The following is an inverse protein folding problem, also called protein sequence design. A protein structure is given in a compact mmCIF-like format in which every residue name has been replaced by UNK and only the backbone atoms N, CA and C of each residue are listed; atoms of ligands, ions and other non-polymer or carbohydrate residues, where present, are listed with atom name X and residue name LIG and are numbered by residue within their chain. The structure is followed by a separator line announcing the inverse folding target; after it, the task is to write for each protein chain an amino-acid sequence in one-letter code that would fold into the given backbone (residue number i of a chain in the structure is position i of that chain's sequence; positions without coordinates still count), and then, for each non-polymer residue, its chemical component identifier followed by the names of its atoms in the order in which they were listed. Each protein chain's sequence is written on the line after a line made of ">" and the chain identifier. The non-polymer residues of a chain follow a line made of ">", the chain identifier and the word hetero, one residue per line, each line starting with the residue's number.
data_IF_245512822158
#
_entry.id   IF_245512822158
#
_cell.length_a   1.000
_cell.length_b   1.000
_cell.length_c   1.000
_cell.angle_alpha   90.00
_cell.angle_beta   90.00
_cell.angle_gamma   90.00
#
_symmetry.space_group_name_H-M   'P 1'
#
loop_
_entity.id
_entity.type
_entity.pdbx_description
1 polymer ?
#
# COMPACT_ATOMS: atom_id res chain seq x y z
N UNK A 1 -41.99 -3.18 30.31
CA UNK A 1 -40.92 -4.49 29.81
C UNK A 1 -39.75 -4.04 29.62
N UNK A 2 -38.66 -3.88 30.68
CA UNK A 2 -37.63 -3.90 30.76
C UNK A 2 -36.65 -4.75 30.14
N UNK A 3 -35.66 -4.63 29.19
CA UNK A 3 -34.34 -5.32 29.62
C UNK A 3 -33.21 -4.91 28.80
N UNK A 4 -31.80 -4.90 30.21
CA UNK A 4 -30.53 -4.23 29.73
C UNK A 4 -29.95 -5.69 29.37
N UNK A 5 -28.72 -5.10 28.81
CA UNK A 5 -27.52 -5.89 28.25
C UNK A 5 -27.58 -6.30 26.86
N UNK A 6 -26.61 -6.38 26.37
CA UNK A 6 -25.06 -6.14 26.68
C UNK A 6 -23.65 -5.37 25.62
N UNK A 7 -22.54 -4.60 26.86
CA UNK A 7 -21.77 -4.61 25.70
C UNK A 7 -21.11 -5.35 25.26
N UNK A 8 -20.67 -5.50 24.08
CA UNK A 8 -18.91 -6.19 23.98
C UNK A 8 -17.92 -5.20 23.29
N UNK A 9 -17.00 -4.92 23.27
CA UNK A 9 -15.87 -4.04 23.04
C UNK A 9 -15.03 -4.55 23.20
N UNK A 10 -13.99 -5.30 21.73
CA UNK A 10 -13.04 -5.95 21.94
C UNK A 10 -12.70 -6.78 21.05
N UNK A 11 -12.23 -7.18 19.77
CA UNK A 11 -10.55 -7.02 20.39
C UNK A 11 -9.77 -7.51 18.81
N UNK A 12 -9.63 -6.18 18.25
CA UNK A 12 -8.72 -6.23 16.88
C UNK A 12 -7.85 -4.85 16.78
N UNK A 13 -6.90 -4.81 17.93
CA UNK A 13 -5.94 -3.64 17.80
C UNK A 13 -4.67 -4.29 18.55
N UNK A 14 -4.51 -5.79 17.82
CA UNK A 14 -3.34 -6.18 18.62
C UNK A 14 -1.87 -6.20 17.84
N UNK A 15 -1.62 -5.74 16.89
CA UNK A 15 -0.75 -6.44 15.91
C UNK A 15 0.39 -4.94 15.17
N UNK A 16 -0.30 -3.73 15.24
CA UNK A 16 0.42 -2.92 14.46
C UNK A 16 1.45 -1.68 15.64
N UNK A 17 1.51 -2.06 16.86
CA UNK A 17 1.42 -1.24 18.29
C UNK A 17 3.42 -2.12 18.19
N UNK A 18 3.91 -3.04 17.38
CA UNK A 18 4.74 -3.32 18.33
C UNK A 18 6.26 -3.62 17.20
N UNK A 19 6.19 -2.33 16.37
CA UNK A 19 7.41 -2.00 15.62
C UNK A 19 8.07 -0.72 16.24
N UNK A 20 7.62 -0.22 16.87
CA UNK A 20 8.28 1.01 17.06
C UNK A 20 9.18 1.34 18.61
N UNK A 21 9.10 0.40 19.31
CA UNK A 21 9.31 0.44 20.59
C UNK A 21 10.56 -0.93 21.39
N UNK A 22 11.33 -0.89 20.35
CA UNK A 22 13.01 -1.53 21.10
C UNK A 22 13.72 -0.93 20.56
N UNK A 23 14.46 0.08 20.82
CA UNK A 23 15.91 0.79 20.85
C UNK A 23 15.83 2.19 21.13
N UNK A 24 15.64 2.33 22.76
CA UNK A 24 16.41 3.61 23.56
C UNK A 24 15.86 3.54 24.96
N UNK A 25 16.96 3.62 25.84
CA UNK A 25 16.81 3.44 27.09
C UNK A 25 16.98 1.84 27.75
N UNK A 26 18.63 1.89 27.84
CA UNK A 26 18.97 0.92 28.92
C UNK A 26 20.38 1.23 29.34
N UNK A 27 20.65 2.48 29.33
CA UNK A 27 22.20 2.74 30.20
C UNK A 27 21.41 3.41 31.42
N UNK A 28 21.48 3.11 32.71
CA UNK A 28 22.33 3.05 34.01
C UNK A 28 22.21 2.49 35.16
N UNK A 29 23.16 1.89 36.01
CA UNK A 29 23.44 1.60 37.19
C UNK A 29 22.64 0.69 38.54
N UNK A 30 23.48 -0.34 38.84
CA UNK A 30 24.04 -0.12 39.80
C UNK A 30 24.31 -1.48 40.38
N UNK A 31 25.89 -1.80 41.11
CA UNK A 31 26.22 -2.49 41.86
C UNK A 31 26.29 -3.57 42.59
N UNK A 32 26.69 -4.58 42.63
CA UNK A 32 27.42 -5.43 43.68
C UNK A 32 27.02 -7.12 43.45
N UNK A 33 28.00 -7.57 43.49
CA UNK A 33 28.08 -9.37 43.64
C UNK A 33 29.71 -9.82 43.33
N UNK A 34 30.31 -10.15 44.20
CA UNK A 34 31.71 -10.28 44.49
C UNK A 34 31.51 -11.91 44.28
N UNK A 35 32.24 -12.60 43.58
CA UNK A 35 33.05 -13.46 43.58
C UNK A 35 33.84 -13.87 43.02
N UNK A 36 35.27 -14.27 43.85
CA UNK A 36 36.37 -14.50 43.21
C UNK A 36 36.63 -15.76 42.00
N UNK A 37 37.84 -15.26 40.83
CA UNK A 37 38.17 -16.46 39.86
C UNK A 37 39.35 -15.94 39.90
N UNK A 38 40.45 -16.77 39.67
CA UNK A 38 41.80 -16.85 40.03
C UNK A 38 42.64 -15.95 38.97
N UNK A 39 43.63 -15.68 39.16
CA UNK A 39 44.53 -15.00 38.05
C UNK A 39 45.13 -15.98 37.24
N UNK A 40 44.36 -16.55 36.12
CA UNK A 40 45.37 -17.31 34.99
C UNK A 40 46.04 -16.05 33.76
N UNK A 41 47.20 -16.40 33.94
CA UNK A 41 48.04 -16.18 32.76
C UNK A 41 48.17 -15.34 31.49
N UNK A 42 49.40 -13.98 31.57
CA UNK A 42 48.80 -12.89 31.20
C UNK A 42 49.34 -13.14 29.24
N UNK A 43 48.08 -12.30 29.06
CA UNK A 43 48.06 -12.50 27.68
C UNK A 43 48.81 -11.06 27.47
N UNK A 44 49.83 -10.73 27.00
CA UNK A 44 49.93 -9.33 26.13
C UNK A 44 49.07 -9.58 24.91
N UNK A 45 48.15 -8.02 25.40
CA UNK A 45 47.74 -7.76 24.50
C UNK A 45 47.93 -6.32 23.96
N UNK A 46 49.20 -6.58 23.26
CA UNK A 46 49.92 -5.09 22.65
C UNK A 46 48.37 -4.39 21.77
N UNK A 47 48.65 -3.06 22.28
CA UNK A 47 47.96 -2.04 21.62
C UNK A 47 47.88 -2.25 20.08
N UNK A 48 49.18 -2.52 19.27
CA UNK A 48 48.97 -2.36 17.49
C UNK A 48 47.99 -3.34 17.18
N UNK A 49 47.96 -4.83 17.88
CA UNK A 49 46.81 -5.66 17.41
C UNK A 49 45.85 -5.27 16.82
N UNK A 50 45.29 -4.26 18.01
CA UNK A 50 43.77 -3.88 18.05
C UNK A 50 44.35 -2.71 17.05
N UNK A 51 44.84 -1.82 16.48
CA UNK A 51 44.56 -0.86 15.79
C UNK A 51 44.66 -1.72 14.65
N UNK A 52 45.53 -2.79 14.00
CA UNK A 52 45.27 -3.81 12.91
C UNK A 52 44.19 -4.41 12.20
N UNK A 53 43.08 -4.45 13.44
CA UNK A 53 41.85 -5.51 13.24
C UNK A 53 41.07 -4.20 12.98
N UNK A 54 40.88 -3.21 14.05
CA UNK A 54 40.05 -2.03 13.49
C UNK A 54 39.85 -1.55 11.63
N UNK A 55 41.61 -1.21 11.55
CA UNK A 55 41.66 -0.82 10.06
C UNK A 55 41.03 -2.26 9.06
N UNK A 56 41.25 -3.32 9.60
CA UNK A 56 41.03 -4.39 8.48
C UNK A 56 39.34 -3.95 8.37
N UNK A 57 38.74 -4.36 9.47
CA UNK A 57 36.91 -4.40 9.45
C UNK A 57 36.94 -3.42 8.62
N UNK A 58 37.34 -2.11 8.78
CA UNK A 58 36.54 -0.76 8.23
C UNK A 58 36.78 -0.53 6.56
N UNK A 59 37.91 -1.52 6.53
CA UNK A 59 38.32 -1.33 5.27
C UNK A 59 37.35 -2.75 4.14
N UNK A 60 36.86 -3.70 5.28
CA UNK A 60 36.02 -4.40 4.47
C UNK A 60 34.80 -4.43 4.27
N UNK A 61 34.14 -3.03 5.11
CA UNK A 61 32.75 -2.80 5.34
C UNK A 61 32.71 -1.56 4.33
N UNK A 62 34.17 -1.05 3.89
CA UNK A 62 33.66 0.10 3.11
C UNK A 62 33.97 -0.80 1.59
N UNK A 63 34.51 -1.77 1.37
CA UNK A 63 34.62 -2.59 -0.20
C UNK A 63 33.27 -3.02 0.04
N UNK A 64 32.70 -3.46 0.89
CA UNK A 64 31.46 -4.33 0.99
C UNK A 64 30.12 -2.83 0.39
N UNK A 65 30.35 -1.57 1.34
CA UNK A 65 29.45 -0.70 0.77
C UNK A 65 29.35 0.37 -0.61
N UNK A 66 31.09 0.08 -0.98
CA UNK A 66 30.85 0.03 -2.36
C UNK A 66 31.07 -0.66 -3.13
N UNK A 67 31.04 -1.95 -3.34
CA UNK A 67 30.52 -3.04 -3.86
C UNK A 67 28.89 -2.91 -3.92
N UNK A 68 28.26 -2.71 -3.21
CA UNK A 68 26.68 -2.25 -2.74
C UNK A 68 25.94 -1.57 -4.06
N UNK A 69 26.94 -0.14 -3.43
CA UNK A 69 27.00 1.04 -4.28
C UNK A 69 26.99 1.11 -5.66
N UNK A 70 28.06 0.41 -6.42
CA UNK A 70 27.97 0.33 -8.09
C UNK A 70 27.46 -1.13 -8.42
N UNK A 71 26.94 -2.13 -7.54
CA UNK A 71 26.21 -3.35 -7.80
C UNK A 71 24.67 -2.85 -7.71
N UNK A 72 24.23 -1.41 -7.30
CA UNK A 72 23.11 -1.42 -7.87
C UNK A 72 22.81 -0.80 -9.27
N UNK A 73 22.19 -2.37 -10.10
CA UNK A 73 21.84 -1.63 -11.04
C UNK A 73 21.11 -0.17 -11.41
N UNK A 74 22.19 0.86 -11.65
CA UNK A 74 20.94 2.18 -12.14
C UNK A 74 20.29 1.96 -12.93
N UNK A 75 19.12 1.43 -12.30
CA UNK A 75 17.71 1.06 -13.37
C UNK A 75 18.02 2.05 -14.47
N UNK A 76 18.70 1.59 -15.54
CA UNK A 76 18.23 2.29 -16.96
C UNK A 76 16.22 2.06 -16.89
N UNK A 77 15.97 2.97 -16.90
CA UNK A 77 14.23 3.03 -17.03
C UNK A 77 14.58 2.17 -18.39
N UNK A 78 13.85 0.80 -18.47
CA UNK A 78 13.57 -0.07 -19.88
C UNK A 78 12.44 0.47 -20.19
N UNK A 79 13.03 1.86 -21.36
CA UNK A 79 11.92 2.38 -21.79
C UNK A 79 11.12 1.17 -22.60
N UNK A 80 9.88 1.14 -22.38
CA UNK A 80 9.00 0.13 -22.52
C UNK A 80 8.49 -0.09 -23.90
N UNK A 81 9.08 0.03 -25.22
CA UNK A 81 8.86 0.31 -26.24
C UNK A 81 7.50 -0.34 -26.12
N UNK A 82 6.48 0.70 -26.72
CA UNK A 82 5.35 0.49 -26.77
C UNK A 82 4.97 -0.43 -28.23
N UNK A 83 4.23 -1.72 -28.37
CA UNK A 83 4.41 -2.75 -29.14
C UNK A 83 3.56 -1.94 -30.25
N UNK A 84 4.38 -1.89 -31.95
CA UNK A 84 3.29 -1.35 -32.17
C UNK A 84 1.94 -2.13 -32.46
N UNK A 85 0.64 -0.67 -32.39
CA UNK A 85 -0.87 -1.10 -32.28
C UNK A 85 -1.71 -1.24 -33.66
N UNK A 86 -0.40 -2.25 -34.55
CA UNK A 86 -0.91 -2.41 -35.94
C UNK A 86 -1.57 -3.99 -36.31
N UNK A 87 -1.42 -4.67 -35.01
CA UNK A 87 -2.31 -6.16 -35.29
C UNK A 87 -3.81 -6.37 -34.20
N UNK A 88 -4.44 -5.55 -34.06
CA UNK A 88 -5.91 -5.12 -33.48
C UNK A 88 -6.64 -4.66 -34.59
N UNK A 89 -7.30 -5.32 -35.74
CA UNK A 89 -8.15 -4.05 -37.16
C UNK A 89 -8.94 -4.01 -35.07
N UNK A 90 -9.45 -2.72 -35.44
CA UNK A 90 -10.60 -1.93 -34.89
C UNK A 90 -10.89 -2.39 -33.51
N UNK A 91 -10.04 -2.74 -32.81
CA UNK A 91 -10.18 -2.66 -31.35
C UNK A 91 -10.58 -0.83 -30.50
N UNK A 92 -9.85 0.09 -31.10
CA UNK A 92 -10.43 0.97 -30.79
C UNK A 92 -11.90 1.13 -30.94
N UNK A 93 -12.40 1.03 -32.25
CA UNK A 93 -14.13 1.06 -32.52
C UNK A 93 -14.69 0.45 -31.44
N UNK A 94 -14.45 -1.04 -31.01
CA UNK A 94 -15.50 -1.66 -30.07
C UNK A 94 -14.62 -1.22 -28.55
N UNK A 95 -13.95 -0.95 -28.18
CA UNK A 95 -13.90 -0.26 -26.48
C UNK A 95 -14.26 0.67 -27.23
N UNK A 96 -14.82 1.93 -27.70
CA UNK A 96 -15.06 3.41 -27.93
C UNK A 96 -16.66 3.06 -27.36
N UNK A 97 -17.67 2.12 -28.12
CA UNK A 97 -18.99 2.37 -28.14
C UNK A 97 -19.51 1.56 -26.79
N UNK A 98 -18.37 0.68 -26.15
CA UNK A 98 -18.47 0.21 -25.08
C UNK A 98 -18.11 1.13 -23.35
N UNK A 99 -17.17 2.01 -23.96
CA UNK A 99 -16.56 2.54 -22.27
C UNK A 99 -17.44 4.33 -22.47
N UNK A 100 -17.49 4.66 -23.28
CA UNK A 100 -18.26 5.95 -23.75
C UNK A 100 -19.35 6.41 -22.56
N UNK A 101 -18.59 6.52 -21.21
CA UNK A 101 -19.51 6.91 -19.81
C UNK A 101 -19.71 8.61 -20.46
N UNK A 102 -19.48 9.06 -21.56
CA UNK A 102 -19.39 11.30 -21.37
C UNK A 102 -18.88 11.55 -20.09
N UNK A 103 -18.79 12.98 -19.73
CA UNK A 103 -18.04 13.89 -19.16
C UNK A 103 -18.41 14.13 -17.97
N UNK A 104 -19.80 13.75 -17.83
CA UNK A 104 -20.67 14.18 -16.45
C UNK A 104 -21.72 13.41 -15.93
N UNK A 105 -21.92 13.14 -14.57
CA UNK A 105 -22.43 12.30 -14.16
C UNK A 105 -23.41 12.14 -14.48
N UNK A 106 -24.64 13.38 -15.18
CA UNK A 106 -25.94 13.33 -15.62
C UNK A 106 -25.96 12.37 -16.66
N UNK A 107 -24.71 13.00 -18.39
CA UNK A 107 -24.31 11.73 -18.94
C UNK A 107 -24.34 10.59 -18.79
N UNK A 108 -23.03 9.94 -17.65
CA UNK A 108 -23.25 8.91 -17.58
C UNK A 108 -24.26 8.02 -17.17
N UNK A 109 -25.20 8.43 -16.17
CA UNK A 109 -26.50 8.06 -16.09
C UNK A 109 -27.35 8.00 -17.69
N UNK A 110 -27.28 8.75 -18.18
CA UNK A 110 -28.39 8.82 -19.05
C UNK A 110 -27.63 7.60 -20.30
N UNK A 111 -26.41 7.28 -20.38
CA UNK A 111 -26.07 6.44 -20.77
C UNK A 111 -25.66 5.01 -20.69
N UNK A 112 -26.97 4.71 -18.98
CA UNK A 112 -26.63 3.67 -18.69
C UNK A 112 -25.34 3.03 -18.18
N UNK A 113 -24.55 4.13 -17.34
CA UNK A 113 -23.31 3.88 -16.98
C UNK A 113 -23.01 3.84 -15.35
N UNK A 114 -22.72 3.03 -14.82
CA UNK A 114 -22.46 3.04 -12.93
C UNK A 114 -21.55 3.40 -12.38
N UNK A 115 -21.67 4.17 -11.10
CA UNK A 115 -20.43 4.82 -10.52
C UNK A 115 -19.68 3.39 -9.56
N UNK A 116 -18.19 3.22 -10.20
CA UNK A 116 -17.71 2.32 -9.33
C UNK A 116 -16.99 3.20 -8.43
N UNK A 117 -17.39 3.35 -7.10
CA UNK A 117 -16.68 4.40 -6.29
C UNK A 117 -14.99 3.44 -5.77
N UNK A 118 -15.08 2.43 -5.72
CA UNK A 118 -13.68 2.01 -5.47
C UNK A 118 -12.41 2.25 -6.98
N UNK A 119 -13.08 2.33 -7.99
CA UNK A 119 -12.60 2.32 -9.36
C UNK A 119 -12.51 4.22 -9.49
N UNK A 120 -13.25 5.16 -9.20
CA UNK A 120 -13.14 6.33 -9.04
C UNK A 120 -13.93 6.68 -10.69
N UNK A 121 -14.19 5.99 -10.99
CA UNK A 121 -14.90 6.42 -12.45
C UNK A 121 -16.20 5.51 -12.80
N UNK A 122 -16.89 6.33 -13.67
CA UNK A 122 -18.05 5.96 -14.60
C UNK A 122 -17.81 4.70 -15.69
N UNK A 123 -18.14 3.40 -15.08
CA UNK A 123 -18.14 2.39 -15.77
C UNK A 123 -19.13 2.05 -16.57
N UNK A 124 -19.49 1.52 -17.85
CA UNK A 124 -20.69 0.39 -18.02
C UNK A 124 -21.40 -0.70 -17.08
N UNK A 125 -22.59 -1.02 -17.37
CA UNK A 125 -23.75 -1.62 -16.37
C UNK A 125 -22.68 -2.93 -16.55
N UNK A 126 -22.27 -3.53 -17.87
CA UNK A 126 -22.18 -4.81 -18.35
C UNK A 126 -20.37 -4.88 -17.62
N UNK A 127 -19.91 -3.92 -17.34
CA UNK A 127 -18.23 -4.10 -16.99
C UNK A 127 -18.24 -3.85 -15.37
N UNK A 128 -19.52 -3.42 -14.56
CA UNK A 128 -19.70 -3.30 -13.17
C UNK A 128 -19.80 -3.86 -12.57
N UNK A 129 -18.73 -4.34 -11.68
CA UNK A 129 -18.41 -5.19 -10.21
C UNK A 129 -18.76 -5.16 -9.02
N UNK A 130 -20.00 -5.08 -9.17
CA UNK A 130 -20.84 -4.42 -7.52
C UNK A 130 -20.32 -5.21 -6.32
N UNK A 131 -20.20 -6.29 -6.53
CA UNK A 131 -19.72 -7.49 -5.26
C UNK A 131 -18.63 -7.58 -5.09
N UNK A 132 -17.58 -7.25 -6.50
CA UNK A 132 -16.20 -6.55 -5.97
C UNK A 132 -15.81 -5.48 -4.82
N UNK A 133 -16.41 -4.45 -5.60
CA UNK A 133 -16.47 -3.15 -4.80
C UNK A 133 -17.15 -3.08 -3.41
N UNK A 134 -18.10 -3.91 -3.31
CA UNK A 134 -18.59 -4.03 -1.81
C UNK A 134 -17.60 -4.36 -0.99
N UNK A 135 -16.81 -5.67 -1.70
CA UNK A 135 -16.16 -6.33 -0.90
C UNK A 135 -14.93 -5.95 -0.16
N UNK A 136 -14.30 -4.72 -1.26
CA UNK A 136 -13.51 -3.68 -0.83
C UNK A 136 -14.06 -2.85 0.25
N UNK A 137 -14.70 -2.07 -0.17
CA UNK A 137 -15.81 -1.15 1.20
C UNK A 137 -16.04 -2.03 2.32
N UNK A 138 -16.34 -3.34 2.39
CA UNK A 138 -16.54 -3.74 3.83
C UNK A 138 -15.01 -4.33 4.40
N UNK A 139 -14.07 -4.35 3.71
CA UNK A 139 -12.67 -5.01 4.18
C UNK A 139 -12.00 -3.82 5.21
N UNK A 140 -12.64 -2.18 5.52
CA UNK A 140 -12.43 -1.82 6.06
C UNK A 140 -12.91 -0.38 5.98
N UNK A 141 -13.10 0.35 6.85
CA UNK A 141 -13.69 1.56 6.95
C UNK A 141 -12.89 2.64 6.40
N UNK A 142 -13.28 2.93 5.40
CA UNK A 142 -12.75 4.37 4.38
C UNK A 142 -13.64 5.64 5.12
N UNK A 143 -13.07 6.59 4.98
CA UNK A 143 -13.52 8.00 5.12
C UNK A 143 -13.02 8.39 4.00
N UNK A 144 -14.50 9.22 3.19
CA UNK A 144 -14.24 10.01 2.17
C UNK A 144 -14.37 11.79 2.40
N UNK A 145 -14.19 12.46 2.01
CA UNK A 145 -13.92 13.87 1.99
C UNK A 145 -14.59 14.65 0.81
N UNK A 146 -14.60 15.41 0.99
CA UNK A 146 -15.13 16.66 -0.14
C UNK A 146 -13.84 18.04 -0.65
N UNK A 147 -12.93 17.57 0.54
CA UNK A 147 -11.89 18.61 0.02
C UNK A 147 -10.30 17.98 0.36
N UNK A 148 -9.61 18.25 -0.06
CA UNK A 148 -8.46 17.50 -0.16
C UNK A 148 -7.06 17.60 1.08
N UNK A 149 -7.75 18.72 2.19
CA UNK A 149 -7.52 18.43 3.17
C UNK A 149 -7.82 17.83 4.75
N UNK A 150 -9.06 17.09 3.97
CA UNK A 150 -9.56 15.76 4.60
C UNK A 150 -10.38 16.49 6.00
N UNK A 151 -11.37 17.60 5.51
CA UNK A 151 -11.74 18.41 7.08
C UNK A 151 -13.07 18.25 6.48
N UNK A 152 -13.70 17.83 5.61
CA UNK A 152 -15.45 18.01 5.80
C UNK A 152 -15.59 16.54 5.34
N UNK A 153 -15.46 15.55 6.38
CA UNK A 153 -16.39 13.79 5.73
C UNK A 153 -17.40 14.09 4.76
N UNK A 154 -17.77 13.16 4.01
CA UNK A 154 -18.43 12.94 2.92
C UNK A 154 -19.10 11.34 3.62
N UNK A 155 -20.52 10.74 3.40
CA UNK A 155 -21.51 9.89 4.00
C UNK A 155 -20.57 8.88 2.66
N UNK A 156 -20.70 7.49 3.19
CA UNK A 156 -20.46 6.64 2.00
C UNK A 156 -21.91 6.45 1.08
N UNK A 157 -22.53 6.61 1.85
CA UNK A 157 -24.19 6.96 0.97
C UNK A 157 -23.53 7.84 -0.61
N UNK A 158 -23.36 9.28 -0.17
CA UNK A 158 -22.96 10.64 -1.05
C UNK A 158 -21.43 9.97 -2.13
N UNK A 159 -21.11 9.42 -1.36
CA UNK A 159 -19.38 8.58 -2.05
C UNK A 159 -20.13 7.94 -3.48
N UNK A 160 -20.72 6.97 -2.87
CA UNK A 160 -21.94 5.83 -4.16
C UNK A 160 -22.17 6.62 -5.25
N UNK A 161 -22.96 8.25 -5.58
CA UNK A 161 -23.46 8.53 -5.72
C UNK A 161 -22.60 8.80 -7.21
N UNK A 162 -21.64 9.36 -7.31
CA UNK A 162 -20.54 9.60 -7.91
C UNK A 162 -20.81 11.53 -8.57
N UNK A 163 -21.75 12.27 -7.69
CA UNK A 163 -22.19 13.04 -8.09
C UNK A 163 -20.89 14.33 -8.03
N UNK A 164 -19.99 14.02 -7.45
CA UNK A 164 -18.93 14.81 -6.98
C UNK A 164 -17.24 14.87 -6.71
N UNK A 165 -16.54 15.31 -7.08
CA UNK A 165 -15.36 14.92 -6.95
C UNK A 165 -15.03 14.56 -5.20
N UNK A 166 -14.52 13.32 -4.98
CA UNK A 166 -14.22 12.77 -3.83
C UNK A 166 -12.58 12.61 -3.18
N UNK A 167 -12.03 12.76 -2.13
CA UNK A 167 -10.81 12.81 -1.23
C UNK A 167 -10.40 11.25 -0.67
N UNK A 168 -9.64 10.56 -0.86
CA UNK A 168 -10.17 9.29 -0.14
C UNK A 168 -8.48 9.90 1.26
N UNK A 169 -8.66 9.01 1.90
CA UNK A 169 -7.72 8.62 2.89
C UNK A 169 -6.61 8.08 2.38
N UNK A 170 -5.31 7.42 3.14
CA UNK A 170 -4.35 6.76 2.02
C UNK A 170 -4.70 5.75 2.44
N UNK A 171 -5.46 4.82 3.11
CA UNK A 171 -5.72 3.91 2.96
C UNK A 171 -6.77 3.60 1.73
N UNK A 172 -8.17 4.25 1.30
CA UNK A 172 -8.60 4.30 0.17
C UNK A 172 -7.99 3.98 -1.10
N UNK A 173 -6.94 4.61 -1.01
CA UNK A 173 -5.51 5.04 -2.08
C UNK A 173 -4.72 3.83 -2.45
N UNK A 174 -4.44 3.04 -1.61
CA UNK A 174 -3.93 1.61 -1.64
C UNK A 174 -4.96 0.91 -2.10
N UNK A 175 -6.29 0.49 -1.78
CA UNK A 175 -7.34 -0.34 -1.83
C UNK A 175 -7.52 -0.22 -3.32
N UNK A 176 -8.15 0.97 -3.63
CA UNK A 176 -8.59 1.51 -4.96
C UNK A 176 -7.48 1.40 -6.06
N UNK A 177 -5.92 1.24 -5.74
CA UNK A 177 -4.82 0.85 -6.34
C UNK A 177 -4.77 -0.58 -6.96
N UNK A 178 -5.17 -1.58 -6.13
CA UNK A 178 -4.81 -3.01 -6.28
C UNK A 178 -6.43 -3.37 -6.54
N UNK A 179 -7.16 -2.85 -6.37
CA UNK A 179 -8.60 -2.92 -7.50
C UNK A 179 -8.44 -3.14 -8.83
N UNK A 180 -7.72 -2.01 -8.98
CA UNK A 180 -7.44 -1.22 -10.86
C UNK A 180 -6.50 -2.59 -11.07
N UNK A 181 -5.73 -3.02 -10.14
CA UNK A 181 -5.12 -3.94 -10.78
C UNK A 181 -5.16 -5.62 -11.19
N UNK A 182 -6.45 -6.37 -9.82
CA UNK A 182 -6.92 -6.72 -9.99
C UNK A 182 -8.05 -7.02 -11.57
N UNK A 183 -7.84 -5.45 -11.78
CA UNK A 183 -8.84 -5.75 -13.35
C UNK A 183 -8.03 -6.77 -14.06
N UNK A 184 -8.53 -7.87 -14.61
CA UNK A 184 -7.65 -8.54 -16.00
C UNK A 184 -8.28 -7.72 -17.18
N UNK A 185 -7.01 -7.32 -17.86
CA UNK A 185 -6.75 -6.37 -19.29
C UNK A 185 -7.00 -7.86 -19.88
N UNK A 186 -7.07 -8.45 -19.83
CA UNK A 186 -6.87 -10.05 -20.98
C UNK A 186 -8.70 -9.92 -21.05
N UNK A 187 -9.54 -9.75 -20.50
CA UNK A 187 -10.92 -10.13 -20.48
C UNK A 187 -11.26 -8.77 -21.71
N UNK A 188 -11.23 -9.29 -22.90
CA UNK A 188 -12.26 -8.25 -24.14
C UNK A 188 -13.78 -8.07 -23.74
N UNK A 189 -13.72 -7.79 -22.43
CA UNK A 189 -14.82 -7.50 -22.22
C UNK A 189 -15.60 -7.10 -20.82
N UNK A 190 -14.38 -6.39 -20.42
CA UNK A 190 -14.65 -6.22 -18.94
C UNK A 190 -13.53 -6.92 -17.95
N UNK A 191 -12.79 -6.27 -17.49
CA UNK A 191 -12.11 -7.29 -16.93
C UNK A 191 -12.00 -8.07 -15.72
N UNK A 192 -13.25 -8.45 -15.00
CA UNK A 192 -14.00 -9.53 -14.26
C UNK A 192 -14.37 -10.34 -14.33
N UNK A 193 -13.60 -12.15 -13.77
CA UNK A 193 -14.87 -13.09 -13.81
C UNK A 193 -16.16 -12.91 -13.51
N UNK A 194 -17.03 -13.01 -13.97
CA UNK A 194 -18.31 -12.87 -13.66
C UNK A 194 -18.21 -14.22 -12.45
N UNK A 195 -18.67 -13.86 -11.25
CA UNK A 195 -18.89 -14.91 -10.36
C UNK A 195 -20.18 -16.25 -10.49
#
# INVERSE_FOLDING_TARGET
>A
MSAMFSTSRGLVLGRYEKLDRDETEELDQSSDGASTVKPGSGGFRSPCIRITLSVIIALETAVLVFVLLTAMPYSESAVHVPRPLDSIGNGSEIFSEWIDCGQSFSEARNRGCVWDLMLGLWIHESCFNGVMMDRYLRERNHSFYYDRELTQEMSEEEARRGEVVLWGDAGFHHRHFVLALRMDPTFSQCGFPKA
#
